data_IF_926678951126
#
_entry.id   IF_926678951126
#
_cell.length_a   1.000
_cell.length_b   1.000
_cell.length_c   1.000
_cell.angle_alpha   90.00
_cell.angle_beta   90.00
_cell.angle_gamma   90.00
#
_symmetry.space_group_name_H-M   'P 1'
#
loop_
_entity.id
_entity.type
_entity.pdbx_description
1 polymer ?
#
# COMPACT_ATOMS: atom_id res chain seq x y z
N UNK A 1 31.50 -22.89 -9.46
CA UNK A 1 31.75 -21.52 -10.79
C UNK A 1 30.01 -20.78 -10.42
N UNK A 2 28.91 -21.80 -10.50
CA UNK A 2 27.97 -21.63 -10.31
C UNK A 2 27.62 -20.41 -8.80
N UNK A 3 27.78 -20.71 -7.86
CA UNK A 3 28.14 -19.87 -6.96
C UNK A 3 28.57 -18.29 -6.71
N UNK A 4 29.58 -17.97 -7.69
CA UNK A 4 30.37 -17.01 -8.60
C UNK A 4 29.37 -15.89 -9.34
N UNK A 5 28.60 -16.87 -10.13
CA UNK A 5 27.52 -16.24 -10.92
C UNK A 5 26.58 -15.69 -10.33
N UNK A 6 26.52 -16.25 -9.14
CA UNK A 6 25.05 -16.15 -8.56
C UNK A 6 25.19 -14.60 -7.56
N UNK A 7 26.35 -14.99 -6.93
CA UNK A 7 27.70 -13.62 -5.89
C UNK A 7 27.31 -12.47 -7.12
N UNK A 8 27.87 -12.39 -8.06
CA UNK A 8 27.99 -11.90 -9.46
C UNK A 8 26.64 -11.39 -9.32
N UNK A 9 25.51 -11.65 -9.41
CA UNK A 9 23.92 -10.73 -10.04
C UNK A 9 23.50 -10.42 -8.69
N UNK A 10 23.79 -10.71 -7.28
CA UNK A 10 24.08 -10.11 -6.26
C UNK A 10 24.29 -8.47 -6.01
N UNK A 11 25.45 -8.55 -6.53
CA UNK A 11 26.30 -7.55 -6.11
C UNK A 11 26.11 -6.25 -7.43
N UNK A 12 25.59 -7.02 -8.36
CA UNK A 12 25.19 -5.92 -9.47
C UNK A 12 23.62 -5.47 -8.99
N UNK A 13 22.84 -6.09 -8.19
CA UNK A 13 21.71 -5.41 -8.18
C UNK A 13 21.85 -4.29 -6.70
N UNK A 14 22.82 -4.90 -5.87
CA UNK A 14 23.09 -3.81 -4.57
C UNK A 14 23.56 -2.92 -5.35
N UNK A 15 24.57 -2.89 -6.75
CA UNK A 15 25.18 -1.65 -6.73
C UNK A 15 24.00 -0.67 -7.61
N UNK A 16 23.07 -1.44 -8.23
CA UNK A 16 21.89 -0.72 -8.92
C UNK A 16 21.24 0.45 -7.76
N UNK A 17 20.97 -0.54 -6.99
CA UNK A 17 19.65 -0.05 -5.50
C UNK A 17 21.01 1.30 -4.83
N UNK A 18 22.29 0.97 -4.45
CA UNK A 18 23.50 1.77 -3.71
C UNK A 18 23.46 3.01 -5.03
N UNK A 19 23.20 2.83 -6.05
CA UNK A 19 23.82 4.30 -7.01
C UNK A 19 22.31 4.92 -7.01
N UNK A 20 21.26 4.00 -7.03
CA UNK A 20 19.57 4.86 -6.89
C UNK A 20 19.51 5.72 -5.73
N UNK A 21 19.66 5.24 -4.73
CA UNK A 21 19.94 6.05 -3.16
C UNK A 21 21.27 7.36 -3.28
N UNK A 22 22.58 7.22 -4.01
CA UNK A 22 23.52 8.21 -4.00
C UNK A 22 23.06 9.30 -5.00
N UNK A 23 22.07 9.09 -6.05
CA UNK A 23 21.88 9.61 -6.66
C UNK A 23 20.36 10.43 -6.36
N UNK A 24 19.98 10.44 -5.11
CA UNK A 24 19.06 10.72 -4.73
C UNK A 24 19.46 11.76 -3.32
N UNK A 25 20.69 11.52 -3.34
CA UNK A 25 21.55 11.91 -1.99
C UNK A 25 21.22 11.43 -0.67
N UNK A 26 20.84 9.92 -0.77
CA UNK A 26 20.67 9.17 0.60
C UNK A 26 22.05 8.29 0.61
N UNK A 27 21.43 7.48 1.47
CA UNK A 27 22.40 6.04 1.66
C UNK A 27 21.94 4.78 1.57
N UNK A 28 22.22 3.96 1.49
CA UNK A 28 21.57 2.48 1.37
C UNK A 28 22.22 2.37 2.52
N UNK A 29 21.18 1.25 3.26
CA UNK A 29 21.91 0.92 4.65
C UNK A 29 21.85 -0.50 4.89
N UNK A 30 22.37 -1.39 5.66
CA UNK A 30 22.42 -2.61 5.84
C UNK A 30 21.56 -3.56 5.81
N UNK A 31 21.50 -4.79 5.28
CA UNK A 31 19.93 -5.67 5.30
C UNK A 31 19.29 -5.52 6.53
N UNK A 32 18.03 -5.19 6.82
CA UNK A 32 17.59 -5.32 7.90
C UNK A 32 17.66 -4.10 8.97
N UNK A 33 18.21 -2.87 8.40
CA UNK A 33 18.27 -1.74 9.29
C UNK A 33 17.14 -1.16 9.56
N UNK A 34 16.01 -1.58 8.78
CA UNK A 34 15.23 -0.51 8.77
C UNK A 34 13.63 -1.09 8.99
N UNK A 35 13.94 -2.60 8.95
CA UNK A 35 12.73 -3.81 9.15
C UNK A 35 11.82 -3.70 9.94
N UNK A 36 12.44 -3.00 11.34
CA UNK A 36 11.45 -2.93 12.68
C UNK A 36 11.08 -1.61 12.35
N UNK A 37 10.92 -0.80 11.44
CA UNK A 37 10.01 0.29 11.09
C UNK A 37 8.72 0.10 10.33
N UNK A 38 8.46 -0.90 10.18
CA UNK A 38 7.88 -1.86 9.36
C UNK A 38 6.86 -3.35 9.73
N UNK A 39 5.75 -2.84 10.16
CA UNK A 39 4.74 -3.95 10.36
C UNK A 39 4.19 -4.01 9.21
N UNK A 40 4.14 -5.52 9.22
CA UNK A 40 3.10 -6.47 8.15
C UNK A 40 1.75 -6.35 8.35
N UNK A 41 0.74 -5.73 8.04
CA UNK A 41 -0.39 -5.90 7.89
C UNK A 41 -1.47 -6.59 6.54
N UNK A 42 -2.51 -6.46 7.13
CA UNK A 42 -3.59 -6.60 6.32
C UNK A 42 -4.07 -5.52 5.49
N UNK A 43 -4.34 -5.60 4.32
CA UNK A 43 -5.22 -4.80 3.23
C UNK A 43 -5.98 -5.17 2.63
N UNK A 44 -7.58 -4.39 2.57
CA UNK A 44 -8.80 -4.82 2.09
C UNK A 44 -9.04 -3.58 1.05
N UNK A 45 -9.40 -3.57 0.17
CA UNK A 45 -9.99 -2.38 -0.34
C UNK A 45 -11.62 -2.94 -0.97
N UNK A 46 -12.02 -1.85 -0.86
CA UNK A 46 -13.89 -2.13 -0.60
C UNK A 46 -14.05 -0.55 -1.51
N UNK A 47 -14.88 -1.11 -2.67
CA UNK A 47 -15.24 0.07 -3.27
C UNK A 47 -16.55 0.65 -2.46
N UNK A 48 -16.70 1.81 -2.62
CA UNK A 48 -18.46 2.26 -2.07
C UNK A 48 -19.34 2.22 -3.01
N UNK A 49 -18.85 1.74 -4.01
CA UNK A 49 -20.37 1.77 -5.06
C UNK A 49 -19.91 0.40 -5.89
N UNK A 50 -20.76 0.03 -6.76
CA UNK A 50 -20.31 -0.95 -7.82
C UNK A 50 -20.92 -0.78 -8.57
N UNK A 51 -21.43 -1.68 -9.95
CA UNK A 51 -21.88 -1.92 -11.13
C UNK A 51 -23.18 -2.61 -10.40
N UNK A 52 -24.33 -1.60 -11.11
CA UNK A 52 -25.26 -2.71 -10.85
C UNK A 52 -25.55 -3.92 -12.35
N UNK A 53 -25.42 -5.33 -12.27
CA UNK A 53 -25.00 -5.99 -13.48
C UNK A 53 -26.96 -6.19 -13.84
N UNK A 54 -27.67 -5.53 -13.02
CA UNK A 54 -28.96 -6.10 -13.58
C UNK A 54 -29.73 -4.82 -14.21
N UNK A 55 -29.01 -3.28 -14.76
CA UNK A 55 -29.48 -2.94 -15.23
C UNK A 55 -28.76 -2.52 -16.54
N UNK A 56 -29.91 -1.88 -17.50
CA UNK A 56 -29.68 -1.83 -18.78
C UNK A 56 -28.95 -1.26 -19.27
N UNK A 57 -28.14 0.23 -18.30
CA UNK A 57 -27.07 1.02 -18.23
C UNK A 57 -26.08 0.85 -17.40
N UNK A 58 -25.02 1.26 -17.69
CA UNK A 58 -23.62 1.44 -16.48
C UNK A 58 -24.60 2.22 -15.50
N UNK A 59 -24.82 1.64 -14.27
CA UNK A 59 -25.43 2.49 -13.01
C UNK A 59 -24.64 2.08 -12.22
N UNK A 60 -24.17 2.68 -11.30
CA UNK A 60 -23.79 2.80 -10.48
C UNK A 60 -24.74 2.58 -8.61
N UNK A 61 -24.30 1.40 -8.01
CA UNK A 61 -24.89 1.16 -6.65
C UNK A 61 -24.49 1.02 -5.71
N UNK A 62 -24.58 1.45 -4.26
CA UNK A 62 -23.97 0.96 -3.42
C UNK A 62 -23.81 -0.30 -2.75
N UNK A 63 -22.36 -0.19 -2.60
CA UNK A 63 -21.80 -1.90 -2.25
C UNK A 63 -22.39 -2.38 -0.82
N UNK A 64 -23.42 -2.64 -1.08
CA UNK A 64 -23.99 -3.09 0.26
C UNK A 64 -23.61 -2.43 1.52
N UNK A 65 -23.14 -2.51 2.72
CA UNK A 65 -22.86 -1.94 3.79
C UNK A 65 -21.89 -0.62 3.58
N UNK A 66 -20.92 -1.00 2.32
CA UNK A 66 -20.15 -0.03 2.12
C UNK A 66 -20.57 1.61 1.26
N UNK A 67 -21.81 1.44 1.34
CA UNK A 67 -21.91 3.06 0.65
C UNK A 67 -22.69 3.47 2.08
N UNK A 68 -22.60 3.19 3.39
CA UNK A 68 -23.10 4.13 4.15
C UNK A 68 -21.68 4.23 5.34
N UNK A 69 -21.57 4.86 5.82
CA UNK A 69 -19.65 4.89 6.75
C UNK A 69 -20.49 3.68 8.31
N UNK A 70 -21.64 4.34 8.64
CA UNK A 70 -22.04 3.23 9.83
C UNK A 70 -22.01 2.27 9.95
N UNK A 71 -22.87 2.20 8.81
CA UNK A 71 -23.10 0.93 8.91
C UNK A 71 -21.77 -0.24 7.97
N UNK A 72 -20.91 0.53 7.26
CA UNK A 72 -19.70 -0.44 7.02
C UNK A 72 -18.62 -0.36 8.42
N UNK A 73 -18.66 0.29 9.10
CA UNK A 73 -17.80 0.78 10.52
C UNK A 73 -18.50 -0.60 11.08
N UNK A 74 -19.41 -0.88 11.31
CA UNK A 74 -20.26 -2.31 12.27
C UNK A 74 -19.63 -3.42 11.13
N UNK A 75 -20.34 -3.75 9.86
CA UNK A 75 -19.43 -4.60 9.22
C UNK A 75 -18.08 -4.80 9.31
N UNK A 76 -17.11 -4.28 9.44
CA UNK A 76 -16.07 -4.65 9.35
C UNK A 76 -15.59 -4.62 11.36
N UNK A 77 -16.37 -4.42 12.08
CA UNK A 77 -16.25 -5.21 13.53
C UNK A 77 -16.40 -6.23 13.54
N UNK A 78 -17.61 -6.30 13.41
CA UNK A 78 -18.35 -8.10 13.07
C UNK A 78 -17.49 -8.61 12.34
N UNK A 79 -16.81 -8.53 11.28
CA UNK A 79 -16.09 -8.97 10.24
C UNK A 79 -14.22 -9.67 10.98
N UNK A 80 -14.37 -8.56 12.06
CA UNK A 80 -12.74 -8.88 12.61
C UNK A 80 -11.45 -7.70 12.06
N UNK A 81 -12.12 -6.75 11.27
CA UNK A 81 -10.96 -5.60 11.12
C UNK A 81 -10.62 -5.03 11.92
N UNK A 82 -9.36 -4.35 11.96
CA UNK A 82 -8.61 -3.76 13.06
C UNK A 82 -8.53 -1.49 13.05
N UNK A 83 -8.57 -1.49 12.01
CA UNK A 83 -9.03 -0.57 11.40
C UNK A 83 -9.85 0.19 9.80
N UNK A 84 -10.36 1.29 9.50
CA UNK A 84 -10.19 1.70 8.59
C UNK A 84 -10.08 3.28 8.01
N UNK A 85 -9.98 3.22 6.59
CA UNK A 85 -9.61 4.46 5.91
C UNK A 85 -10.14 4.78 4.93
N UNK A 86 -10.76 5.63 4.72
CA UNK A 86 -11.77 6.78 3.45
C UNK A 86 -10.36 6.97 2.62
N UNK A 87 -10.58 6.33 1.73
CA UNK A 87 -9.72 7.27 0.35
C UNK A 87 -10.92 7.42 -0.81
N UNK A 88 -11.78 7.73 -0.43
CA UNK A 88 -12.64 8.77 -0.88
C UNK A 88 -13.70 8.00 -1.68
N UNK A 89 -13.31 7.51 -3.47
CA UNK A 89 -14.12 6.37 -3.73
C UNK A 89 -14.58 4.93 -3.45
N UNK A 90 -13.40 4.56 -2.21
CA UNK A 90 -12.87 2.90 -2.34
C UNK A 90 -12.52 3.17 -0.26
N UNK A 91 -13.05 2.28 0.71
CA UNK A 91 -12.54 1.58 2.03
C UNK A 91 -11.18 0.93 1.75
N UNK A 92 -10.52 1.37 2.93
CA UNK A 92 -9.28 0.58 2.80
C UNK A 92 -9.29 0.12 4.57
N UNK A 93 -9.40 -1.83 4.40
CA UNK A 93 -10.07 -1.94 5.97
C UNK A 93 -8.67 -2.15 6.22
N UNK A 94 -7.42 -2.06 7.34
CA UNK A 94 -6.59 -2.96 8.08
C UNK A 94 -7.06 -4.01 8.79
N UNK A 95 -6.53 -4.99 8.96
CA UNK A 95 -6.02 -5.87 10.15
C UNK A 95 -4.91 -6.64 9.66
N UNK A 96 -5.19 -7.79 10.54
CA UNK A 96 -3.18 -8.54 10.74
C UNK A 96 -3.71 -9.59 9.63
N UNK A 97 -2.25 -9.48 9.32
CA UNK A 97 -1.61 -10.30 8.19
C UNK A 97 -2.34 -11.63 7.69
N UNK A 98 -2.53 -12.37 8.43
CA UNK A 98 -3.00 -13.42 8.89
C UNK A 98 -4.65 -13.57 8.67
N UNK A 99 -5.51 -12.74 9.22
CA UNK A 99 -6.58 -12.58 9.04
C UNK A 99 -7.13 -11.76 7.86
N UNK A 100 -6.76 -11.52 6.98
CA UNK A 100 -6.88 -10.64 5.77
C UNK A 100 -7.85 -11.48 4.94
N UNK A 101 -7.87 -12.96 4.94
CA UNK A 101 -8.50 -13.96 3.39
C UNK A 101 -10.31 -13.97 4.30
N UNK A 102 -9.89 -14.40 6.03
CA UNK A 102 -11.06 -14.52 7.08
C UNK A 102 -11.70 -12.76 6.74
N UNK A 103 -11.28 -11.58 7.04
CA UNK A 103 -12.33 -10.63 7.09
C UNK A 103 -12.87 -10.13 5.49
N UNK A 104 -11.92 -10.52 4.64
CA UNK A 104 -12.48 -10.54 3.31
C UNK A 104 -13.42 -11.38 3.20
N UNK A 105 -13.26 -11.98 3.49
CA UNK A 105 -14.26 -13.32 3.61
C UNK A 105 -15.68 -12.76 4.13
N UNK A 106 -15.99 -12.56 5.42
CA UNK A 106 -17.16 -12.30 6.47
C UNK A 106 -17.27 -11.10 5.49
N UNK A 107 -16.97 -10.11 5.19
CA UNK A 107 -17.21 -8.75 4.51
C UNK A 107 -18.19 -9.23 3.45
N UNK A 108 -17.67 -10.40 2.48
CA UNK A 108 -18.20 -10.74 1.25
C UNK A 108 -19.79 -11.48 1.88
N UNK A 109 -19.67 -12.40 2.85
CA UNK A 109 -21.11 -12.65 3.40
C UNK A 109 -22.26 -11.68 3.87
N UNK A 110 -21.65 -10.43 3.90
CA UNK A 110 -22.11 -9.56 4.77
C UNK A 110 -22.84 -8.56 3.14
N UNK A 111 -22.87 -9.52 1.74
CA UNK A 111 -23.06 -8.55 0.85
C UNK A 111 -21.91 -7.57 0.43
N UNK A 112 -21.07 -6.95 1.14
CA UNK A 112 -19.89 -6.25 0.61
C UNK A 112 -19.12 -6.88 -0.50
N UNK A 113 -18.86 -6.56 -1.91
CA UNK A 113 -17.98 -6.54 -2.72
C UNK A 113 -16.83 -6.05 -2.37
N UNK A 114 -15.92 -7.02 -1.83
CA UNK A 114 -14.28 -7.07 -1.63
C UNK A 114 -13.49 -6.95 -3.37
N UNK A 115 -12.72 -5.56 -3.42
CA UNK A 115 -12.18 -5.47 -4.69
C UNK A 115 -10.77 -5.60 -5.20
N UNK A 116 -10.07 -5.79 -3.92
CA UNK A 116 -9.10 -6.56 -3.09
C UNK A 116 -8.43 -7.08 -2.09
N UNK A 117 -7.44 -8.38 -1.92
CA UNK A 117 -7.18 -8.21 -0.43
C UNK A 117 -5.64 -8.84 -0.93
N UNK A 118 -4.56 -7.90 0.13
CA UNK A 118 -3.58 -8.33 0.08
C UNK A 118 -2.52 -8.31 1.41
N UNK A 119 -1.38 -8.84 1.76
CA UNK A 119 -0.79 -8.14 2.73
C UNK A 119 0.23 -7.32 2.23
N UNK A 120 0.07 -6.23 3.16
CA UNK A 120 1.88 -5.43 2.81
C UNK A 120 2.06 -4.59 4.15
N UNK A 121 3.44 -4.35 3.93
CA UNK A 121 4.15 -3.56 4.95
C UNK A 121 3.77 -2.26 5.28
N UNK A 122 3.33 -1.69 6.37
CA UNK A 122 2.93 -0.48 6.65
C UNK A 122 4.06 -0.12 7.80
N UNK A 123 4.05 1.23 7.83
CA UNK A 123 5.33 2.09 8.57
C UNK A 123 4.60 2.01 10.23
N UNK A 124 5.63 1.68 11.12
CA UNK A 124 4.67 1.97 12.28
C UNK A 124 4.88 3.05 13.01
N UNK A 125 6.05 4.24 12.64
CA UNK A 125 5.70 5.36 12.91
C UNK A 125 6.10 6.05 11.65
N UNK A 126 5.54 6.95 11.02
CA UNK A 126 5.06 7.57 9.84
C UNK A 126 6.42 8.86 10.22
N UNK A 127 6.84 9.05 8.92
CA UNK A 127 8.06 10.41 9.00
C UNK A 127 8.00 11.40 8.07
N UNK A 128 7.02 12.96 8.77
CA UNK A 128 7.13 13.91 8.04
C UNK A 128 8.31 14.80 7.36
N UNK A 129 7.85 14.85 6.07
CA UNK A 129 9.15 14.95 5.08
C UNK A 129 8.24 16.31 4.55
N UNK A 130 9.47 17.43 3.89
CA UNK A 130 9.20 18.43 3.41
C UNK A 130 8.69 18.28 2.31
N UNK A 131 7.90 18.78 1.54
CA UNK A 131 7.46 18.97 -0.62
C UNK A 131 8.80 18.92 -0.75
N UNK A 132 9.80 19.38 -0.67
CA UNK A 132 11.02 19.51 -1.57
C UNK A 132 11.82 18.27 -1.11
N UNK A 133 11.84 17.63 -0.36
CA UNK A 133 12.44 16.00 0.31
C UNK A 133 11.59 14.92 -0.30
N UNK A 134 10.14 15.18 -0.09
CA UNK A 134 8.95 13.93 -0.93
C UNK A 134 9.33 13.98 -2.26
N UNK A 135 9.57 15.18 -3.35
CA UNK A 135 10.02 15.21 -4.45
C UNK A 135 11.29 14.39 -4.61
N UNK A 136 11.94 13.99 -3.49
CA UNK A 136 13.60 13.46 -3.77
C UNK A 136 13.32 12.13 -3.42
N UNK A 137 12.50 12.17 -2.43
CA UNK A 137 11.96 10.32 -1.92
C UNK A 137 11.00 9.72 -3.17
N UNK A 138 9.68 10.52 -3.56
CA UNK A 138 9.10 9.89 -4.62
C UNK A 138 10.15 9.60 -6.09
N UNK A 139 11.21 10.56 -6.85
CA UNK A 139 12.20 10.08 -7.11
C UNK A 139 13.12 8.62 -7.06
N UNK A 140 13.45 8.43 -6.01
CA UNK A 140 13.91 7.55 -5.72
C UNK A 140 13.15 6.28 -5.21
N UNK A 141 11.60 6.31 -4.81
CA UNK A 141 10.73 5.17 -5.36
C UNK A 141 10.84 4.85 -6.77
N UNK A 142 10.67 5.47 -7.26
CA UNK A 142 10.02 5.28 -8.78
C UNK A 142 11.57 5.04 -9.48
N UNK A 143 12.71 5.27 -8.61
CA UNK A 143 14.19 5.01 -9.54
C UNK A 143 14.05 3.47 -9.36
N UNK A 144 13.85 3.12 -7.81
CA UNK A 144 13.24 1.65 -7.23
C UNK A 144 12.87 0.88 -8.35
N UNK A 145 11.60 1.65 -8.24
CA UNK A 145 10.53 0.67 -8.94
C UNK A 145 10.68 0.09 -10.57
N UNK A 146 11.71 1.09 -11.16
CA UNK A 146 12.39 0.83 -12.67
C UNK A 146 13.61 -0.59 -12.83
N UNK A 147 13.79 -0.53 -11.26
CA UNK A 147 14.98 -2.12 -11.33
C UNK A 147 13.92 -3.42 -11.45
N UNK A 148 14.01 -3.79 -11.97
CA UNK A 148 13.40 -5.31 -12.76
C UNK A 148 13.60 -6.40 -11.37
N UNK A 149 14.77 -6.21 -10.57
CA UNK A 149 14.99 -6.80 -9.28
C UNK A 149 13.94 -6.63 -8.09
N UNK A 150 13.78 -5.26 -8.49
CA UNK A 150 12.71 -5.10 -7.26
C UNK A 150 11.20 -5.46 -7.32
N UNK A 151 10.71 -5.64 -6.57
CA UNK A 151 9.42 -6.05 -6.83
C UNK A 151 8.24 -4.99 -5.68
N UNK A 152 8.93 -4.40 -5.06
CA UNK A 152 8.11 -3.43 -3.79
C UNK A 152 8.46 -2.66 -3.23
N UNK A 153 8.51 -1.78 -3.36
CA UNK A 153 9.35 -0.24 -2.18
C UNK A 153 8.19 0.29 -1.79
N UNK A 154 8.64 0.10 -0.05
CA UNK A 154 7.65 0.60 0.99
C UNK A 154 8.64 1.58 1.86
N UNK A 155 7.95 2.72 2.17
CA UNK A 155 8.63 3.99 3.09
C UNK A 155 7.77 4.15 4.08
N UNK A 156 8.72 4.91 4.74
CA UNK A 156 7.82 6.05 5.79
C UNK A 156 7.20 7.11 6.05
N UNK A 157 7.72 7.93 4.66
CA UNK A 157 6.94 9.05 4.24
C UNK A 157 5.80 9.24 4.55
N UNK A 158 5.01 10.15 5.16
CA UNK A 158 3.81 10.40 5.49
C UNK A 158 3.51 11.12 4.10
N UNK A 159 2.27 10.75 3.86
CA UNK A 159 1.75 11.51 2.76
C UNK A 159 0.77 12.31 3.32
N UNK A 160 1.13 13.83 3.57
CA UNK A 160 0.51 14.66 4.38
C UNK A 160 -0.09 15.74 2.92
N UNK A 161 -0.95 16.43 3.24
CA UNK A 161 -1.78 17.31 1.90
C UNK A 161 -0.77 18.00 1.46
N UNK A 162 -0.15 18.38 2.01
CA UNK A 162 1.37 19.02 1.54
C UNK A 162 2.37 18.56 0.72
N UNK A 163 2.31 17.31 0.89
CA UNK A 163 3.51 16.32 -0.02
C UNK A 163 2.76 16.04 -0.74
N UNK A 164 1.59 15.93 -1.00
CA UNK A 164 0.54 15.49 -2.38
C UNK A 164 0.02 16.47 -2.90
N UNK A 165 0.36 17.70 -2.48
CA UNK A 165 0.44 19.05 -2.88
C UNK A 165 1.59 19.57 -4.01
N UNK A 166 2.55 19.27 -3.56
CA UNK A 166 4.35 19.22 -4.24
C UNK A 166 4.58 18.32 -4.53
N UNK A 167 3.86 16.49 -4.91
CA UNK A 167 3.85 15.91 -6.13
C UNK A 167 3.21 16.24 -7.08
N UNK A 168 1.92 16.91 -7.44
CA UNK A 168 1.03 16.90 -8.15
C UNK A 168 1.03 18.02 -9.05
N UNK A 169 2.67 19.24 -8.21
CA UNK A 169 2.56 20.43 -9.41
C UNK A 169 3.40 20.00 -10.35
N UNK A 170 3.97 19.08 -10.53
CA UNK A 170 4.45 18.63 -12.08
C UNK A 170 3.66 18.17 -13.11
#
# INVERSE_FOLDING_TARGET
>A
EMTSSLVGSEMCIRDSVRSAFSHAGGNLGTSGSVAFQFERKGQIVVAKEILDENAKKETMIANGAAGDEDEFMMAIAEAGGEDYEDAGEEWIVWTTANEVMAVSKALEEQGVQVKGSETTMVPTTPTEVSGADAKKVQRLIDRLEELDDVQDVYSTMDMTDEVIAALEEE
#
